data_IF_563533651593
#
_entry.id   IF_563533651593
#
_cell.length_a   1.000
_cell.length_b   1.000
_cell.length_c   1.000
_cell.angle_alpha   90.00
_cell.angle_beta   90.00
_cell.angle_gamma   90.00
#
_symmetry.space_group_name_H-M   'P 1'
#
loop_
_entity.id
_entity.type
_entity.pdbx_description
1 polymer ?
#
# COMPACT_ATOMS: atom_id res chain seq x y z
N UNK A 1 30.54 -8.77 -10.11
CA UNK A 1 29.49 -8.99 -9.67
C UNK A 1 28.59 -8.06 -9.14
N UNK A 2 29.17 -7.55 -7.69
CA UNK A 2 27.92 -6.61 -7.11
C UNK A 2 28.12 -4.96 -7.81
N UNK A 3 29.56 -4.49 -8.06
CA UNK A 3 29.59 -3.57 -8.30
C UNK A 3 29.43 -3.13 -10.05
N UNK A 4 29.33 -4.14 -10.91
CA UNK A 4 28.39 -4.05 -12.15
C UNK A 4 26.79 -4.14 -11.64
N UNK A 5 26.16 -5.26 -10.95
CA UNK A 5 25.11 -4.73 -10.76
C UNK A 5 24.48 -3.70 -10.03
N UNK A 6 25.06 -3.14 -9.49
CA UNK A 6 24.57 -2.13 -8.84
C UNK A 6 24.72 -0.59 -9.41
N UNK A 7 25.94 -0.54 -10.14
CA UNK A 7 26.21 0.92 -10.84
C UNK A 7 25.12 0.20 -12.38
N UNK A 8 25.22 -0.66 -12.77
CA UNK A 8 24.10 -1.34 -14.29
C UNK A 8 22.63 -0.57 -13.32
N UNK A 9 22.49 -0.95 -12.37
CA UNK A 9 21.21 -0.37 -11.89
C UNK A 9 20.87 1.08 -11.91
N UNK A 10 22.41 2.15 -11.05
CA UNK A 10 22.11 2.85 -10.65
C UNK A 10 21.54 4.09 -11.81
N UNK A 11 22.54 3.55 -13.12
CA UNK A 11 22.54 3.98 -13.96
C UNK A 11 21.06 3.77 -15.09
N UNK A 12 20.54 2.79 -15.58
CA UNK A 12 18.92 2.40 -15.92
C UNK A 12 18.19 3.16 -15.35
N UNK A 13 18.13 3.53 -14.12
CA UNK A 13 16.96 4.33 -12.67
C UNK A 13 17.31 5.77 -13.23
N UNK A 14 18.56 6.25 -13.82
CA UNK A 14 18.93 7.62 -13.89
C UNK A 14 18.47 7.54 -15.20
N UNK A 15 18.70 6.56 -16.44
CA UNK A 15 18.36 6.88 -17.45
C UNK A 15 16.40 6.60 -17.46
N UNK A 16 15.83 6.27 -16.68
CA UNK A 16 14.45 6.61 -16.88
C UNK A 16 13.82 5.30 -17.23
N UNK A 17 14.53 4.03 -17.40
CA UNK A 17 14.20 2.50 -17.71
C UNK A 17 13.25 2.39 -16.71
N UNK A 18 12.39 1.59 -17.21
CA UNK A 18 10.96 0.66 -16.67
C UNK A 18 11.78 0.34 -15.58
N UNK A 19 11.26 0.19 -14.13
CA UNK A 19 11.90 -0.77 -13.31
C UNK A 19 12.18 -2.09 -13.52
N UNK A 20 11.16 -2.92 -14.19
CA UNK A 20 10.94 -4.21 -14.17
C UNK A 20 12.35 -4.72 -15.60
N UNK A 21 12.79 -3.97 -16.61
CA UNK A 21 13.55 -3.63 -16.97
C UNK A 21 14.60 -3.14 -16.51
N UNK A 22 14.96 -2.48 -15.82
CA UNK A 22 16.27 -1.99 -15.05
C UNK A 22 16.50 -3.05 -14.01
N UNK A 23 16.09 -3.33 -13.49
CA UNK A 23 16.16 -4.65 -12.13
C UNK A 23 16.93 -5.94 -13.19
N UNK A 24 16.28 -6.47 -14.66
CA UNK A 24 15.88 -7.59 -15.20
C UNK A 24 17.86 -7.56 -15.78
N UNK A 25 17.78 -5.90 -17.10
CA UNK A 25 18.90 -5.72 -17.61
C UNK A 25 20.36 -5.47 -16.10
N UNK A 26 19.96 -5.05 -15.17
CA UNK A 26 21.13 -5.35 -14.20
C UNK A 26 21.25 -6.58 -13.72
N UNK A 27 20.63 -7.37 -13.62
CA UNK A 27 20.54 -9.03 -13.68
C UNK A 27 21.39 -9.20 -14.61
N UNK A 28 21.24 -9.50 -15.59
CA UNK A 28 22.12 -10.12 -16.76
C UNK A 28 23.73 -9.76 -17.23
N UNK A 29 23.52 -7.72 -16.76
CA UNK A 29 25.09 -7.75 -16.59
C UNK A 29 25.56 -8.36 -15.50
N UNK A 30 25.44 -8.24 -14.19
CA UNK A 30 25.78 -9.00 -12.84
C UNK A 30 25.77 -10.21 -13.15
N UNK A 31 25.30 -11.29 -14.39
CA UNK A 31 25.53 -12.57 -14.61
C UNK A 31 27.18 -12.61 -15.22
N UNK A 32 26.58 -11.55 -16.42
CA UNK A 32 28.06 -11.49 -17.52
C UNK A 32 28.90 -11.05 -17.03
N UNK A 33 29.33 -10.43 -16.25
CA UNK A 33 30.55 -9.49 -15.46
C UNK A 33 31.13 -10.60 -14.59
N UNK A 34 29.91 -12.03 -13.89
CA UNK A 34 30.60 -12.71 -13.29
C UNK A 34 31.06 -14.26 -14.30
N UNK A 35 30.93 -14.19 -15.37
CA UNK A 35 31.16 -15.03 -16.37
C UNK A 35 31.26 -16.82 -16.11
N UNK A 36 30.83 -17.22 -14.92
CA UNK A 36 30.50 -18.00 -14.43
C UNK A 36 28.99 -18.95 -14.35
N UNK A 37 27.75 -17.41 -14.68
CA UNK A 37 26.56 -18.46 -14.68
C UNK A 37 26.20 -18.53 -15.90
N UNK A 38 24.97 -19.43 -16.10
CA UNK A 38 24.84 -19.49 -17.75
C UNK A 38 23.31 -18.44 -18.08
N UNK A 39 23.37 -18.00 -19.05
CA UNK A 39 22.54 -17.07 -19.16
C UNK A 39 20.69 -17.69 -18.98
N UNK A 40 20.44 -18.91 -19.50
CA UNK A 40 19.96 -19.52 -19.45
C UNK A 40 19.07 -19.53 -17.95
N UNK A 41 19.98 -19.67 -16.66
CA UNK A 41 19.26 -19.27 -15.43
C UNK A 41 18.51 -17.81 -15.40
N UNK A 42 18.39 -16.92 -16.58
CA UNK A 42 17.63 -15.50 -16.49
C UNK A 42 16.15 -16.29 -16.36
N UNK A 43 16.01 -16.89 -17.47
CA UNK A 43 14.56 -17.98 -17.79
C UNK A 43 13.87 -18.68 -16.72
N UNK A 44 14.83 -19.16 -16.14
CA UNK A 44 14.80 -20.31 -15.22
C UNK A 44 14.35 -19.29 -13.83
N UNK A 45 15.19 -18.84 -13.76
CA UNK A 45 14.74 -17.67 -12.57
C UNK A 45 13.30 -16.76 -12.32
N UNK A 46 13.40 -16.08 -13.35
CA UNK A 46 12.17 -15.45 -13.80
C UNK A 46 11.15 -15.95 -13.92
N UNK A 47 10.83 -17.03 -14.30
CA UNK A 47 9.81 -18.15 -14.49
C UNK A 47 9.31 -18.63 -12.92
N UNK A 48 10.29 -19.27 -12.66
CA UNK A 48 10.75 -20.00 -11.12
C UNK A 48 10.11 -18.66 -9.79
N UNK A 49 10.33 -17.77 -10.36
CA UNK A 49 10.08 -16.21 -9.20
C UNK A 49 8.38 -15.81 -9.36
N UNK A 50 7.53 -16.15 -10.45
CA UNK A 50 6.19 -16.32 -10.57
C UNK A 50 5.56 -17.02 -10.30
N UNK A 51 6.16 -18.63 -9.96
CA UNK A 51 5.29 -19.98 -10.08
C UNK A 51 5.44 -19.96 -8.11
N UNK A 52 4.68 -18.97 -7.92
CA UNK A 52 4.39 -18.88 -6.19
C UNK A 52 2.91 -18.97 -5.82
N UNK A 53 2.08 -19.97 -4.89
CA UNK A 53 0.61 -19.97 -4.69
C UNK A 53 0.06 -18.43 -3.85
N UNK A 54 1.10 -18.13 -3.40
CA UNK A 54 0.36 -16.51 -2.46
C UNK A 54 0.59 -16.12 -3.28
N UNK A 55 1.17 -15.89 -4.53
CA UNK A 55 1.13 -14.58 -5.44
C UNK A 55 -0.04 -14.73 -6.18
N UNK A 56 -1.05 -15.98 -6.34
CA UNK A 56 -2.26 -15.76 -6.95
C UNK A 56 -3.20 -14.83 -6.23
N UNK A 57 -3.05 -14.48 -5.00
CA UNK A 57 -3.59 -13.64 -4.08
C UNK A 57 -3.67 -12.22 -5.12
N UNK A 58 -3.15 -11.34 -5.98
CA UNK A 58 -2.80 -10.80 -6.32
C UNK A 58 -3.40 -10.01 -7.46
N UNK A 59 -3.61 -11.04 -8.38
CA UNK A 59 -4.56 -10.75 -9.54
C UNK A 59 -6.05 -10.92 -9.10
N UNK A 60 -6.48 -11.71 -7.76
CA UNK A 60 -7.97 -11.61 -7.54
C UNK A 60 -8.20 -10.74 -6.71
N UNK A 61 -7.19 -10.08 -5.85
CA UNK A 61 -7.32 -9.03 -5.08
C UNK A 61 -7.48 -7.94 -5.91
N UNK A 62 -6.77 -7.12 -7.25
CA UNK A 62 -6.56 -6.29 -7.68
C UNK A 62 -8.33 -6.41 -8.32
N UNK A 63 -8.83 -7.97 -8.71
CA UNK A 63 -9.77 -8.07 -9.75
C UNK A 63 -11.29 -7.64 -8.31
N UNK A 64 -10.78 -8.38 -7.48
CA UNK A 64 -11.69 -7.89 -6.47
C UNK A 64 -12.26 -6.55 -6.17
N UNK A 65 -11.16 -5.60 -6.10
CA UNK A 65 -11.33 -4.44 -5.87
C UNK A 65 -11.64 -3.50 -7.13
N UNK A 66 -11.65 -3.77 -8.42
CA UNK A 66 -12.06 -3.40 -9.56
C UNK A 66 -13.49 -3.44 -9.74
N UNK A 67 -13.92 -4.57 -9.65
CA UNK A 67 -15.28 -5.00 -9.60
C UNK A 67 -16.28 -4.33 -8.12
N UNK A 68 -15.67 -4.31 -7.43
CA UNK A 68 -16.48 -3.48 -5.98
C UNK A 68 -16.25 -2.03 -6.39
N UNK A 69 -15.26 -1.14 -6.90
CA UNK A 69 -15.34 0.14 -7.29
C UNK A 69 -16.35 -0.24 -8.41
N UNK A 70 -16.13 -0.66 -9.70
CA UNK A 70 -17.25 -0.59 -10.78
C UNK A 70 -19.31 -1.09 -10.42
N UNK A 71 -19.12 -1.81 -9.08
CA UNK A 71 -20.15 -2.61 -8.58
C UNK A 71 -20.96 -1.26 -7.41
N UNK A 72 -20.82 0.18 -7.43
CA UNK A 72 -21.31 0.59 -6.54
C UNK A 72 -21.15 0.62 -4.77
N UNK A 73 -20.13 -0.16 -4.83
CA UNK A 73 -19.64 -0.44 -3.39
C UNK A 73 -18.48 0.69 -2.78
N UNK A 74 -18.26 1.62 -3.84
CA UNK A 74 -17.24 2.87 -3.04
C UNK A 74 -18.20 3.86 -2.31
N UNK A 75 -19.53 4.02 -3.57
CA UNK A 75 -20.23 4.94 -2.82
C UNK A 75 -20.81 4.88 -1.70
N UNK A 76 -20.86 3.53 -1.26
CA UNK A 76 -22.06 3.43 0.12
C UNK A 76 -21.16 3.18 0.95
N UNK A 77 -20.17 3.19 1.20
CA UNK A 77 -18.83 2.83 2.25
C UNK A 77 -18.84 4.02 2.40
N UNK A 78 -18.95 5.30 1.17
CA UNK A 78 -18.60 7.06 1.35
C UNK A 78 -19.69 7.63 2.57
N UNK A 79 -20.63 7.00 1.58
CA UNK A 79 -22.33 7.74 2.52
C UNK A 79 -22.21 6.94 4.15
N UNK A 80 -21.98 5.65 4.19
CA UNK A 80 -22.00 5.05 5.62
C UNK A 80 -20.67 6.01 6.04
N UNK A 81 -19.31 6.28 5.89
CA UNK A 81 -18.44 7.23 6.14
C UNK A 81 -19.16 8.33 6.80
N UNK A 82 -19.76 9.15 5.74
CA UNK A 82 -20.62 10.77 5.89
C UNK A 82 -21.40 10.55 7.20
N UNK A 83 -22.17 9.39 6.90
CA UNK A 83 -23.48 9.49 8.37
C UNK A 83 -22.73 9.37 9.71
N UNK A 84 -21.17 8.53 9.56
CA UNK A 84 -20.71 8.41 10.82
C UNK A 84 -19.94 9.99 11.63
N UNK A 85 -19.30 11.07 10.57
CA UNK A 85 -18.32 11.26 11.15
C UNK A 85 -18.84 12.81 10.08
N UNK A 86 -19.71 13.36 9.36
CA UNK A 86 -19.97 14.28 8.73
C UNK A 86 -20.64 14.96 9.42
N UNK A 87 -21.02 15.10 10.73
CA UNK A 87 -21.88 15.85 11.53
C UNK A 87 -20.96 17.03 11.90
N UNK A 88 -19.37 16.86 12.47
CA UNK A 88 -19.17 18.19 12.65
C UNK A 88 -17.88 18.93 11.87
N UNK A 89 -17.78 20.01 12.26
CA UNK A 89 -16.46 21.10 11.37
C UNK A 89 -15.88 19.99 11.09
N UNK A 90 -15.19 19.75 9.71
CA UNK A 90 -13.55 19.15 9.32
C UNK A 90 -14.66 17.23 8.89
N UNK A 91 -15.96 16.88 8.78
CA UNK A 91 -16.26 15.67 8.95
C UNK A 91 -16.07 15.02 8.01
N UNK A 92 -16.40 16.11 6.79
CA UNK A 92 -16.01 15.50 5.14
C UNK A 92 -15.00 15.05 5.15
N UNK A 93 -14.25 15.75 5.25
CA UNK A 93 -12.81 15.43 5.08
C UNK A 93 -12.19 14.17 6.50
N UNK A 94 -13.06 14.17 7.61
CA UNK A 94 -12.56 12.65 8.22
C UNK A 94 -13.75 11.90 7.38
N UNK A 95 -14.56 11.86 6.85
CA UNK A 95 -14.93 10.90 6.28
C UNK A 95 -14.67 10.58 4.57
N UNK A 96 -13.49 11.02 4.58
CA UNK A 96 -12.68 10.72 3.56
C UNK A 96 -11.67 9.82 4.26
N UNK A 97 -11.16 10.01 5.07
CA UNK A 97 -9.84 9.29 5.96
C UNK A 97 -10.77 7.69 6.18
N UNK A 98 -11.32 7.95 6.73
CA UNK A 98 -12.59 6.61 7.85
C UNK A 98 -13.23 5.96 6.08
N UNK A 99 -13.71 6.52 5.13
CA UNK A 99 -13.99 5.73 3.19
C UNK A 99 -12.94 5.01 2.93
N UNK A 100 -11.60 6.09 2.95
CA UNK A 100 -10.02 5.00 2.62
C UNK A 100 -10.04 4.00 3.10
N UNK A 101 -9.65 4.13 4.46
CA UNK A 101 -10.05 3.43 5.74
C UNK A 101 -10.56 1.74 5.08
N UNK A 102 -12.01 1.86 5.20
CA UNK A 102 -12.51 1.03 4.88
C UNK A 102 -12.74 0.35 3.48
N UNK A 103 -11.84 0.77 1.96
CA UNK A 103 -11.95 0.49 0.82
C UNK A 103 -10.53 0.38 0.73
N UNK A 104 -9.81 0.33 2.15
CA UNK A 104 -8.39 -0.33 1.77
C UNK A 104 -8.41 -1.77 2.08
N UNK A 105 -9.43 -2.13 3.04
CA UNK A 105 -9.84 -3.43 3.31
C UNK A 105 -10.62 -4.51 2.16
N UNK A 106 -10.20 -3.59 0.79
CA UNK A 106 -10.57 -4.74 -0.12
C UNK A 106 -9.91 -4.38 -1.11
N UNK A 107 -8.94 -3.22 -1.87
CA UNK A 107 -8.43 -2.60 -2.79
C UNK A 107 -6.73 -3.09 -3.03
N UNK A 108 -6.65 -3.19 -1.98
CA UNK A 108 -5.00 -3.55 -1.39
C UNK A 108 -4.10 -2.39 -2.32
N UNK A 109 -4.48 -0.96 -2.35
CA UNK A 109 -3.67 -0.46 -3.35
C UNK A 109 -3.94 1.14 -3.03
N UNK A 110 -2.75 2.08 -2.85
CA UNK A 110 -3.12 3.25 -2.69
C UNK A 110 -3.94 3.90 -3.66
N UNK A 111 -2.89 3.98 -4.95
CA UNK A 111 -3.40 4.45 -6.16
C UNK A 111 -5.11 4.57 -6.54
N UNK A 112 -5.25 3.08 -6.69
CA UNK A 112 -6.60 2.55 -6.79
C UNK A 112 -7.36 3.24 -5.95
N UNK A 113 -7.23 3.48 -4.53
CA UNK A 113 -7.96 4.04 -3.47
C UNK A 113 -7.95 5.55 -3.80
N UNK A 114 -6.45 6.26 -4.18
CA UNK A 114 -6.78 8.02 -4.68
C UNK A 114 -7.73 7.85 -5.34
N UNK A 115 -7.86 7.13 -7.07
CA UNK A 115 -8.56 7.06 -8.13
C UNK A 115 -10.52 7.05 -7.37
N UNK A 116 -11.10 5.90 -6.98
CA UNK A 116 -12.14 5.30 -6.82
C UNK A 116 -12.70 6.88 -5.61
N UNK A 117 -12.27 6.74 -4.33
CA UNK A 117 -12.45 7.16 -3.64
C UNK A 117 -12.34 8.90 -3.80
N UNK A 118 -11.44 9.68 -4.24
CA UNK A 118 -11.03 10.51 -4.90
C UNK A 118 -12.00 11.49 -5.60
N UNK A 119 -12.39 10.50 -7.05
CA UNK A 119 -13.35 11.07 -7.62
C UNK A 119 -14.51 11.59 -7.23
N UNK A 120 -15.03 11.10 -6.02
CA UNK A 120 -16.19 11.13 -5.26
C UNK A 120 -15.85 12.34 -3.96
N UNK A 121 -14.81 12.60 -3.59
CA UNK A 121 -14.54 12.96 -2.13
C UNK A 121 -14.15 14.48 -2.74
N UNK A 122 -12.92 14.21 -3.37
CA UNK A 122 -12.70 15.22 -3.86
C UNK A 122 -13.29 17.09 -4.38
N UNK A 123 -14.53 16.46 -5.55
CA UNK A 123 -14.96 17.49 -5.37
C UNK A 123 -16.09 17.76 -5.02
N UNK A 124 -16.46 16.97 -3.74
CA UNK A 124 -17.51 17.04 -2.77
C UNK A 124 -16.95 18.17 -1.68
N UNK A 125 -15.90 17.60 -1.13
CA UNK A 125 -14.58 18.68 -0.33
C UNK A 125 -15.07 19.79 -0.82
N UNK A 126 -14.48 20.26 -1.99
CA UNK A 126 -14.32 21.71 -2.76
C UNK A 126 -15.93 21.95 -3.15
N UNK A 127 -16.62 21.50 -3.30
CA UNK A 127 -17.94 22.11 -3.23
C UNK A 127 -18.73 22.33 -1.90
N UNK A 128 -17.95 22.06 -0.76
CA UNK A 128 -18.16 22.33 0.80
C UNK A 128 -17.28 23.43 1.17
N UNK A 129 -16.62 23.88 0.41
CA UNK A 129 -15.93 24.92 1.02
C UNK A 129 -13.98 24.49 1.43
N UNK A 130 -13.90 23.71 1.09
CA UNK A 130 -12.71 23.04 1.19
C UNK A 130 -11.68 23.66 -0.18
N UNK A 131 -10.47 24.37 0.22
CA UNK A 131 -9.47 24.75 -1.09
C UNK A 131 -8.75 23.73 -1.72
N UNK A 132 -9.14 23.19 -3.04
CA UNK A 132 -8.87 21.85 -3.60
C UNK A 132 -7.73 21.50 -3.57
N UNK A 133 -6.61 22.42 -3.57
CA UNK A 133 -5.15 21.40 -3.24
C UNK A 133 -5.11 20.97 -1.62
N UNK A 134 -5.59 22.04 -0.34
CA UNK A 134 -5.90 21.05 0.35
C UNK A 134 -7.00 19.18 0.25
N UNK A 135 -7.79 19.67 -0.68
CA UNK A 135 -9.13 18.17 -0.11
C UNK A 135 -7.92 17.34 -1.13
N UNK A 136 -7.36 17.67 -2.21
CA UNK A 136 -6.49 16.53 -3.12
C UNK A 136 -5.05 16.43 -1.80
N UNK A 137 -4.77 16.56 -0.88
CA UNK A 137 -4.11 16.66 -0.46
C UNK A 137 -4.37 15.37 1.20
N UNK A 138 -5.54 15.66 1.72
CA UNK A 138 -6.42 15.06 2.52
C UNK A 138 -6.62 13.35 1.84
N UNK A 139 -7.29 13.79 0.57
CA UNK A 139 -6.84 12.23 -0.62
C UNK A 139 -5.95 11.53 -0.69
N UNK A 140 -4.65 12.13 -0.89
CA UNK A 140 -3.40 11.56 -1.30
C UNK A 140 -3.06 10.76 0.18
N UNK A 141 -2.67 11.74 1.00
CA UNK A 141 -2.40 10.71 2.19
C UNK A 141 -3.47 9.82 3.01
N UNK A 142 -4.70 10.13 2.72
CA UNK A 142 -5.98 9.12 3.26
C UNK A 142 -5.61 7.85 2.21
N UNK A 143 -5.02 8.00 1.50
CA UNK A 143 -5.55 7.16 0.70
C UNK A 143 -4.34 5.68 0.35
N UNK A 144 -3.02 6.56 1.20
CA UNK A 144 -2.30 5.38 1.72
C UNK A 144 -2.48 4.47 2.64
N UNK A 145 -3.42 4.45 3.62
CA UNK A 145 -4.56 3.55 4.13
C UNK A 145 -4.56 2.47 3.08
N UNK A 146 -4.64 2.50 2.25
CA UNK A 146 -4.51 1.27 0.96
C UNK A 146 -3.89 0.27 0.77
N UNK A 147 -2.59 0.37 1.40
CA UNK A 147 -1.41 -0.22 1.67
C UNK A 147 -1.52 -0.63 2.72
N UNK A 148 -1.98 -0.31 3.76
CA UNK A 148 -1.41 -0.60 4.88
C UNK A 148 -2.34 -1.63 5.58
N UNK A 149 -4.11 -1.28 5.25
CA UNK A 149 -4.96 -2.18 5.97
C UNK A 149 -4.59 -3.53 4.81
N UNK A 150 -4.74 -4.48 5.65
CA UNK A 150 -4.91 -5.58 5.15
C UNK A 150 -6.19 -5.50 4.21
N UNK A 151 -6.53 -6.60 3.30
CA UNK A 151 -5.46 -7.15 2.19
C UNK A 151 -4.88 -5.80 1.65
N UNK A 152 -3.47 -6.10 1.41
CA UNK A 152 -2.30 -5.43 0.82
C UNK A 152 -1.65 -5.80 -0.18
N UNK A 153 -1.52 -5.54 -0.91
CA UNK A 153 -0.42 -6.35 -2.13
C UNK A 153 1.12 -6.28 -2.13
N UNK A 154 1.43 -4.51 -1.33
CA UNK A 154 2.71 -4.53 -0.56
C UNK A 154 3.29 -5.94 0.31
N UNK A 155 2.30 -5.82 1.70
CA UNK A 155 2.23 -6.54 2.61
C UNK A 155 2.51 -8.41 2.08
N UNK A 156 1.91 -8.73 0.76
CA UNK A 156 1.64 -9.88 -0.03
C UNK A 156 3.59 -9.97 -0.31
N UNK A 157 3.61 -9.14 -1.26
CA UNK A 157 4.83 -8.95 -1.81
C UNK A 157 6.27 -9.12 -0.76
N UNK A 158 5.96 -8.44 0.67
CA UNK A 158 7.20 -8.48 1.10
C UNK A 158 6.96 -9.86 1.54
N UNK A 159 6.10 -10.60 2.22
CA UNK A 159 5.79 -11.73 2.54
C UNK A 159 5.98 -12.97 1.99
N UNK A 160 6.13 -12.75 0.50
CA UNK A 160 6.71 -13.64 -0.46
C UNK A 160 8.14 -13.83 -0.24
N UNK A 161 8.87 -12.63 -0.69
CA UNK A 161 10.41 -11.88 -0.88
C UNK A 161 10.98 -12.31 0.49
N UNK A 162 10.21 -12.46 1.64
CA UNK A 162 11.04 -12.35 2.52
C UNK A 162 11.41 -13.96 3.48
N UNK A 163 9.74 -14.94 3.22
CA UNK A 163 9.63 -15.88 3.88
C UNK A 163 8.95 -15.86 4.83
N UNK A 164 8.38 -14.47 5.05
CA UNK A 164 7.45 -14.22 6.11
C UNK A 164 6.05 -14.10 6.06
N UNK A 165 5.13 -14.95 7.01
CA UNK A 165 3.68 -15.35 7.24
C UNK A 165 2.88 -14.19 6.31
N UNK A 166 2.03 -13.84 5.72
CA UNK A 166 1.30 -13.32 5.07
C UNK A 166 0.37 -13.05 5.64
N UNK A 167 -0.23 -13.54 6.70
CA UNK A 167 -1.37 -13.94 7.58
C UNK A 167 -0.85 -13.00 8.95
N UNK A 168 0.16 -13.34 9.50
CA UNK A 168 0.52 -12.29 10.38
C UNK A 168 0.60 -10.67 10.22
N UNK A 169 1.36 -10.61 8.79
CA UNK A 169 1.33 -9.70 8.56
C UNK A 169 -0.03 -8.51 8.05
N UNK A 170 -1.09 -9.17 7.91
CA UNK A 170 -2.41 -8.42 7.52
C UNK A 170 -2.60 -8.68 9.08
N UNK A 171 -2.78 -9.30 9.88
CA UNK A 171 -3.15 -8.82 11.20
C UNK A 171 -2.28 -7.53 11.83
N UNK A 172 -0.83 -7.69 11.79
CA UNK A 172 0.01 -6.29 11.77
C UNK A 172 -0.09 -5.32 11.17
N UNK A 173 -1.03 -5.25 10.47
CA UNK A 173 -1.29 -3.80 9.59
C UNK A 173 -2.31 -3.13 10.21
N UNK A 174 -3.33 -3.60 11.22
CA UNK A 174 -4.61 -3.52 11.42
C UNK A 174 -4.39 -2.20 12.55
N UNK A 175 -2.68 -2.81 13.16
CA UNK A 175 -2.68 -1.13 14.37
C UNK A 175 -1.68 -0.23 14.07
N UNK A 176 -1.38 -0.15 12.86
CA UNK A 176 -0.72 0.11 11.97
C UNK A 176 -1.56 1.71 11.33
N UNK A 177 -2.51 1.01 10.57
CA UNK A 177 -3.60 1.22 9.83
C UNK A 177 -4.55 2.21 10.41
N UNK A 178 -4.92 1.61 11.81
CA UNK A 178 -5.55 2.65 12.64
C UNK A 178 -4.98 3.84 13.04
N UNK A 179 -3.61 3.67 13.44
CA UNK A 179 -2.74 4.60 14.07
C UNK A 179 -2.33 6.33 13.25
N UNK A 180 -2.56 5.72 12.01
CA UNK A 180 -2.05 6.56 10.81
C UNK A 180 -3.67 6.90 10.63
N UNK A 181 -4.56 6.35 10.43
CA UNK A 181 -6.13 7.14 10.39
C UNK A 181 -6.01 8.02 11.38
N UNK A 182 -6.40 7.50 12.43
CA UNK A 182 -6.46 8.52 13.49
C UNK A 182 -6.15 9.73 13.42
N UNK A 183 -4.37 9.70 13.07
CA UNK A 183 -3.60 10.66 13.53
C UNK A 183 -4.46 11.90 11.85
N UNK A 184 -4.39 11.07 10.95
CA UNK A 184 -5.03 12.30 9.80
C UNK A 184 -5.93 12.95 10.82
N UNK A 185 -7.05 11.86 10.86
CA UNK A 185 -8.73 12.42 11.44
C UNK A 185 -8.46 13.85 12.43
N UNK A 186 -7.63 13.62 13.28
CA UNK A 186 -6.91 14.82 14.04
C UNK A 186 -6.26 15.65 13.79
N UNK A 187 -5.55 15.39 12.35
CA UNK A 187 -4.91 16.66 11.71
C UNK A 187 -5.77 17.42 11.29
N UNK A 188 -6.85 17.34 10.33
CA UNK A 188 -7.84 17.35 9.75
C UNK A 188 -8.80 18.49 10.51
N UNK A 189 -9.47 17.54 11.57
CA UNK A 189 -9.83 18.16 12.54
C UNK A 189 -9.54 19.49 13.21
N UNK A 190 -8.23 19.18 13.40
CA UNK A 190 -7.37 20.53 14.14
C UNK A 190 -7.27 21.58 13.11
N UNK A 191 -6.53 21.27 12.06
CA UNK A 191 -6.96 22.27 10.25
C UNK A 191 -7.80 22.93 9.74
N UNK A 192 -9.38 22.16 10.15
CA UNK A 192 -10.78 22.74 9.70
C UNK A 192 -11.17 23.96 11.08
N UNK A 193 -10.86 23.40 12.22
CA UNK A 193 -11.32 24.48 13.05
C UNK A 193 -10.31 25.71 13.62
N UNK A 194 -9.24 25.51 12.89
CA UNK A 194 -8.22 26.40 13.00
C UNK A 194 -8.28 27.80 11.88
N UNK A 195 -8.31 26.83 10.73
CA UNK A 195 -9.30 27.72 9.46
C UNK A 195 -9.94 27.88 9.10
N UNK A 196 -11.32 27.85 10.16
CA UNK A 196 -12.14 27.95 10.02
C UNK A 196 -13.08 27.25 8.74
N UNK A 197 -12.66 25.97 7.88
CA UNK A 197 -12.97 25.33 7.33
C UNK A 197 -13.91 24.18 7.00
N UNK A 198 -14.63 23.63 6.15
CA UNK A 198 -15.51 22.20 6.49
C UNK A 198 -16.64 22.43 7.43
N UNK A 199 -17.34 23.78 7.30
CA UNK A 199 -18.64 24.20 8.07
C UNK A 199 -19.76 23.03 8.37
N UNK A 200 -20.38 22.82 9.24
CA UNK A 200 -21.08 21.74 9.74
C UNK A 200 -22.29 21.37 8.52
N UNK A 201 -21.90 20.26 7.33
CA UNK A 201 -23.17 19.80 6.49
C UNK A 201 -24.60 19.57 7.22
N UNK A 202 -25.47 20.80 6.89
CA UNK A 202 -26.81 20.76 7.58
C UNK A 202 -27.87 20.19 6.94
N UNK A 203 -27.56 19.84 5.42
CA UNK A 203 -28.89 19.46 4.54
C UNK A 203 -29.05 17.69 4.02
N UNK A 204 -27.65 16.85 3.85
CA UNK A 204 -27.53 15.94 3.35
C UNK A 204 -27.43 14.58 3.73
N UNK A 205 -27.67 14.30 5.04
CA UNK A 205 -27.04 12.85 5.70
C UNK A 205 -28.35 11.69 5.38
N UNK A 206 -28.39 11.02 4.95
CA UNK A 206 -29.48 9.71 5.07
C UNK A 206 -28.87 8.94 7.04
N UNK A 207 -29.56 8.84 7.61
CA UNK A 207 -29.34 8.45 8.79
C UNK A 207 -28.98 7.37 8.94
N UNK A 208 -27.95 6.97 10.00
CA UNK A 208 -26.84 6.62 10.26
C UNK A 208 -27.12 4.77 10.05
N UNK A 209 -28.60 4.55 10.26
CA UNK A 209 -29.05 3.22 10.32
C UNK A 209 -29.66 3.09 8.76
N UNK A 210 -30.20 4.07 8.13
CA UNK A 210 -30.50 3.52 6.62
C UNK A 210 -29.48 3.37 5.96
N UNK A 211 -27.57 4.40 5.87
CA UNK A 211 -26.51 4.23 5.35
C UNK A 211 -26.16 2.43 6.09
N UNK A 212 -26.22 2.59 7.12
CA UNK A 212 -25.63 1.24 7.97
C UNK A 212 -25.95 -0.01 7.11
N UNK A 213 -27.80 0.18 6.41
CA UNK A 213 -28.08 -1.12 6.26
C UNK A 213 -27.96 -1.28 4.71
N UNK A 214 -28.05 -0.32 3.76
CA UNK A 214 -27.45 -0.21 2.72
C UNK A 214 -25.94 -0.52 2.29
N UNK A 215 -24.88 0.02 3.19
CA UNK A 215 -23.30 -0.58 2.97
C UNK A 215 -22.97 -2.18 3.85
N UNK A 216 -23.93 -2.47 4.22
CA UNK A 216 -24.28 -3.66 5.24
C UNK A 216 -23.34 -5.07 3.79
N UNK A 217 -23.91 -4.88 2.96
CA UNK A 217 -23.63 -6.19 1.90
C UNK A 217 -22.05 -5.68 1.42
N UNK A 218 -21.53 -4.51 1.16
CA UNK A 218 -20.71 -3.80 0.67
C UNK A 218 -19.39 -4.35 1.98
N UNK A 219 -20.24 -4.25 3.32
CA UNK A 219 -19.00 -4.53 4.61
C UNK A 219 -18.59 -5.98 4.53
N UNK A 220 -19.80 -6.84 4.07
CA UNK A 220 -19.66 -7.97 4.10
C UNK A 220 -18.43 -8.86 3.54
N UNK A 221 -17.64 -8.05 3.02
CA UNK A 221 -16.72 -8.48 1.41
C UNK A 221 -15.51 -8.31 2.83
N UNK A 222 -15.32 -7.21 3.04
CA UNK A 222 -13.76 -7.46 4.16
C UNK A 222 -13.70 -8.04 4.81
N UNK A 223 -15.27 -7.93 5.63
CA UNK A 223 -15.95 -9.44 6.55
C UNK A 223 -15.43 -10.89 6.11
N UNK A 224 -15.45 -11.37 5.37
CA UNK A 224 -15.19 -12.25 4.94
C UNK A 224 -13.97 -13.18 4.52
N UNK A 225 -13.46 -11.57 4.07
CA UNK A 225 -11.94 -11.86 3.60
C UNK A 225 -11.30 -12.06 4.91
N UNK A 226 -11.09 -10.85 5.83
CA UNK A 226 -10.24 -11.19 6.80
C UNK A 226 -10.72 -12.01 8.34
N UNK A 227 -11.79 -12.23 8.62
CA UNK A 227 -12.40 -13.31 9.37
C UNK A 227 -12.35 -14.78 8.52
N UNK A 228 -12.40 -14.73 7.63
CA UNK A 228 -12.08 -16.26 7.02
C UNK A 228 -10.29 -16.28 7.42
N UNK A 229 -9.40 -15.78 6.37
CA UNK A 229 -7.94 -15.08 6.91
C UNK A 229 -7.75 -15.67 8.58
N UNK A 230 -8.67 -14.93 9.60
CA UNK A 230 -7.92 -14.96 11.21
C UNK A 230 -8.34 -15.47 11.48
N UNK A 231 -9.71 -16.31 11.08
CA UNK A 231 -9.86 -17.93 11.95
C UNK A 231 -9.06 -18.81 11.21
N UNK A 232 -8.48 -18.65 10.67
CA UNK A 232 -7.60 -19.77 9.65
C UNK A 232 -8.36 -20.80 8.86
N UNK A 233 -9.01 -20.33 8.55
CA UNK A 233 -10.19 -21.14 7.36
C UNK A 233 -9.65 -21.05 5.84
N UNK A 234 -8.96 -19.65 5.45
CA UNK A 234 -8.57 -19.44 4.44
C UNK A 234 -7.51 -19.16 4.39
N UNK A 235 -6.89 -19.25 3.55
CA UNK A 235 -5.11 -18.77 2.82
C UNK A 235 -5.45 -17.51 2.43
N UNK A 236 -4.28 -16.58 2.53
CA UNK A 236 -4.65 -14.94 1.78
C UNK A 236 -4.83 -15.44 0.28
N UNK A 237 -4.49 -16.46 -0.46
CA UNK A 237 -4.95 -16.74 -1.48
C UNK A 237 -6.63 -17.11 -2.28
N UNK A 238 -6.96 -17.83 -1.49
CA UNK A 238 -8.48 -18.49 -0.71
C UNK A 238 -9.43 -17.23 -0.63
N UNK A 239 -8.94 -16.57 0.35
CA UNK A 239 -9.31 -15.45 0.59
C UNK A 239 -9.81 -14.24 -0.52
N UNK A 240 -8.96 -14.10 -1.15
CA UNK A 240 -9.16 -13.40 -2.67
C UNK A 240 -9.76 -14.14 -3.55
N UNK A 241 -10.25 -14.99 -3.82
CA UNK A 241 -10.89 -15.84 -4.90
C UNK A 241 -12.23 -15.53 -3.79
N UNK A 242 -12.47 -15.60 -2.62
CA UNK A 242 -13.95 -15.49 -2.18
C UNK A 242 -14.65 -13.96 -2.02
N UNK A 243 -13.29 -13.23 -2.12
CA UNK A 243 -13.35 -11.49 -2.55
C UNK A 243 -13.82 -11.36 -3.85
N UNK A 244 -13.59 -12.26 -4.87
CA UNK A 244 -13.89 -11.83 -6.19
C UNK A 244 -15.56 -12.34 -6.17
N UNK A 245 -15.47 -13.35 -5.82
CA UNK A 245 -17.22 -14.06 -5.71
C UNK A 245 -18.31 -13.34 -4.80
N UNK A 246 -17.96 -12.78 -4.04
CA UNK A 246 -18.28 -11.58 -2.77
C UNK A 246 -18.62 -10.50 -3.80
N UNK A 247 -17.41 -9.90 -4.51
CA UNK A 247 -17.93 -8.61 -5.19
C UNK A 247 -18.62 -8.76 -6.74
N UNK A 248 -18.88 -10.04 -7.33
CA UNK A 248 -19.58 -10.15 -8.23
C UNK A 248 -21.29 -10.43 -7.58
N UNK A 249 -21.60 -11.52 -6.80
CA UNK A 249 -23.00 -11.27 -5.88
C UNK A 249 -22.79 -10.63 -4.85
N UNK A 250 -22.13 -9.29 -4.59
CA UNK A 250 -22.80 -8.00 -4.26
C UNK A 250 -23.14 -6.69 -5.19
N UNK A 251 -22.32 -6.80 -6.20
CA UNK A 251 -22.40 -5.59 -7.11
C UNK A 251 -23.32 -5.79 -8.27
N UNK A 252 -23.39 -7.40 -8.67
CA UNK A 252 -24.72 -7.85 -10.05
C UNK A 252 -25.70 -8.06 -9.44
N UNK A 253 -25.66 -9.36 -8.12
CA UNK A 253 -27.20 -9.64 -7.02
C UNK A 253 -27.79 -8.78 -6.24
N UNK A 254 -27.12 -7.99 -5.67
CA UNK A 254 -27.75 -7.05 -4.55
C UNK A 254 -27.79 -5.42 -4.95
N UNK A 255 -26.67 -4.76 -5.47
CA UNK A 255 -26.85 -3.78 -5.57
C UNK A 255 -26.77 -3.03 -7.56
N UNK A 256 -26.59 -4.36 -8.46
CA UNK A 256 -27.08 -4.37 -9.25
C UNK A 256 -26.64 -3.07 -10.29
N UNK A 257 -25.83 -2.62 -9.93
CA UNK A 257 -24.94 -1.57 -10.59
C UNK A 257 -24.09 -2.78 -11.37
N UNK A 258 -23.27 -3.36 -11.39
CA UNK A 258 -22.51 -4.74 -12.05
C UNK A 258 -22.66 -4.90 -13.34
N UNK A 259 -23.04 -4.37 -14.32
CA UNK A 259 -22.88 -5.03 -15.35
C UNK A 259 -22.48 -6.24 -16.50
N UNK A 260 -22.72 -7.07 -17.01
CA UNK A 260 -21.90 -8.11 -17.88
C UNK A 260 -21.26 -7.58 -18.62
N UNK A 261 -21.87 -6.23 -19.48
CA UNK A 261 -20.88 -5.58 -20.47
C UNK A 261 -19.54 -4.85 -19.75
N UNK A 262 -19.63 -4.55 -18.41
CA UNK A 262 -18.66 -4.04 -17.87
C UNK A 262 -17.24 -4.96 -17.55
N UNK A 263 -17.81 -6.29 -17.55
CA UNK A 263 -16.82 -7.01 -17.12
C UNK A 263 -15.53 -7.28 -18.22
N UNK A 264 -15.49 -7.35 -19.54
CA UNK A 264 -14.05 -7.27 -20.20
C UNK A 264 -13.30 -6.02 -19.98
N UNK A 265 -14.05 -4.99 -19.49
CA UNK A 265 -13.21 -3.60 -19.32
C UNK A 265 -12.53 -3.81 -18.61
N UNK A 266 -13.31 -4.32 -17.20
CA UNK A 266 -12.56 -4.86 -15.94
C UNK A 266 -11.60 -6.21 -15.31
N UNK A 267 -11.61 -6.84 -16.80
CA UNK A 267 -10.54 -8.11 -16.60
C UNK A 267 -9.66 -7.41 -17.49
N UNK A 268 -9.78 -6.23 -18.21
CA UNK A 268 -8.59 -5.85 -18.88
C UNK A 268 -7.58 -5.20 -18.16
N UNK A 269 -8.71 -4.06 -17.36
CA UNK A 269 -7.60 -3.62 -16.53
C UNK A 269 -6.97 -4.03 -14.94
N UNK A 270 -7.29 -5.35 -15.29
CA UNK A 270 -6.96 -6.65 -13.69
C UNK A 270 -5.71 -6.87 -14.76
N UNK A 271 -5.78 -7.53 -15.98
CA UNK A 271 -4.66 -7.62 -16.50
C UNK A 271 -3.50 -7.39 -16.72
N UNK A 272 -3.56 -5.48 -17.38
CA UNK A 272 -2.64 -5.11 -17.36
C UNK A 272 -2.12 -4.92 -15.77
N UNK A 273 -2.71 -4.22 -14.72
CA UNK A 273 -2.39 -4.26 -13.56
C UNK A 273 -1.17 -4.90 -13.22
N UNK A 274 -2.29 -6.49 -12.69
CA UNK A 274 -1.11 -7.98 -12.99
C UNK A 274 0.12 -8.03 -13.32
N UNK A 275 -0.22 -7.79 -14.45
CA UNK A 275 1.18 -8.07 -15.66
C UNK A 275 2.49 -7.16 -15.58
N UNK A 276 1.83 -5.80 -15.09
CA UNK A 276 2.97 -5.06 -14.43
C UNK A 276 3.66 -5.12 -13.25
N UNK A 277 2.73 -5.71 -12.26
CA UNK A 277 3.41 -6.16 -11.06
C UNK A 277 4.15 -7.56 -11.11
N UNK A 278 3.72 -8.20 -12.06
CA UNK A 278 4.53 -9.53 -12.08
C UNK A 278 5.51 -9.58 -12.74
N UNK A 279 5.41 -8.91 -14.21
CA UNK A 279 6.58 -8.56 -14.68
C UNK A 279 7.89 -8.39 -13.83
N UNK A 280 7.44 -7.19 -12.59
CA UNK A 280 8.72 -6.39 -11.69
C UNK A 280 9.37 -7.74 -10.81
N UNK A 281 8.15 -8.77 -10.34
CA UNK A 281 8.44 -9.90 -9.57
C UNK A 281 9.43 -11.24 -10.18
N UNK A 282 9.00 -11.18 -10.96
CA UNK A 282 10.04 -11.90 -12.45
C UNK A 282 11.43 -11.56 -12.60
N UNK A 283 11.47 -9.97 -12.89
CA UNK A 283 12.48 -9.19 -12.43
C UNK A 283 13.60 -9.04 -11.19
N UNK A 284 12.53 -9.11 -10.18
CA UNK A 284 13.20 -9.10 -8.98
C UNK A 284 13.69 -10.15 -8.08
N UNK A 285 12.82 -11.42 -8.69
CA UNK A 285 13.24 -12.83 -8.21
C UNK A 285 14.89 -13.18 -8.71
N UNK A 286 15.12 -12.93 -9.90
CA UNK A 286 16.79 -13.46 -10.65
C UNK A 286 17.38 -12.00 -9.92
N UNK A 287 17.45 -10.80 -9.31
CA UNK A 287 18.10 -10.03 -8.75
C UNK A 287 18.20 -10.55 -7.84
N UNK A 288 17.01 -11.05 -6.85
CA UNK A 288 17.39 -11.39 -5.21
C UNK A 288 18.04 -12.56 -5.48
N UNK A 289 18.44 -13.62 -6.27
CA UNK A 289 18.99 -14.55 -5.92
C UNK A 289 20.06 -14.06 -6.39
N UNK A 290 20.28 -13.21 -7.32
CA UNK A 290 22.42 -13.07 -7.80
C UNK A 290 22.56 -12.26 -6.28
N UNK A 291 21.88 -11.27 -5.83
CA UNK A 291 22.21 -10.61 -4.72
C UNK A 291 22.83 -11.40 -3.26
N UNK A 292 21.94 -12.44 -3.12
CA UNK A 292 21.85 -13.55 -2.09
C UNK A 292 22.97 -14.26 -2.21
N UNK A 293 23.33 -14.75 -3.36
CA UNK A 293 24.34 -15.94 -3.80
C UNK A 293 25.83 -14.68 -4.16
N UNK A 294 25.91 -13.50 -3.74
CA UNK A 294 26.74 -12.60 -4.03
C UNK A 294 27.53 -12.36 -2.48
N UNK A 295 26.78 -13.00 -1.60
CA UNK A 295 26.86 -12.35 -0.14
C UNK A 295 26.99 -11.31 0.10
N UNK A 296 26.39 -10.04 -0.64
CA UNK A 296 25.96 -8.88 -0.65
C UNK A 296 25.43 -8.36 0.86
N UNK A 297 24.01 -8.93 1.08
CA UNK A 297 23.64 -9.16 2.62
C UNK A 297 24.57 -9.08 4.07
N UNK A 298 25.51 -9.81 3.79
CA UNK A 298 26.41 -10.00 4.62
C UNK A 298 27.47 -8.96 5.07
N UNK A 299 27.97 -8.69 4.31
CA UNK A 299 28.63 -7.52 3.78
C UNK A 299 28.10 -6.19 4.37
N UNK A 300 27.11 -5.98 3.68
CA UNK A 300 26.20 -4.45 4.36
C UNK A 300 25.94 -4.95 5.82
N UNK A 301 25.77 -6.06 6.12
CA UNK A 301 25.07 -6.46 7.06
C UNK A 301 26.51 -6.07 8.82
N UNK A 302 27.61 -6.65 8.05
CA UNK A 302 28.77 -5.93 8.95
C UNK A 302 29.37 -4.52 8.82
N UNK A 303 29.03 -4.05 7.55
CA UNK A 303 29.25 -2.42 7.72
C UNK A 303 28.01 -1.66 8.32
N UNK A 304 26.79 -2.20 7.99
CA UNK A 304 26.04 -1.97 9.14
C UNK A 304 26.46 -1.65 11.04
N UNK A 305 26.76 -2.92 11.16
CA UNK A 305 26.88 -3.08 12.37
C UNK A 305 28.29 -2.04 13.00
N UNK A 306 29.35 -1.96 12.34
CA UNK A 306 30.72 -0.90 12.02
C UNK A 306 30.29 0.61 12.63
N UNK A 307 28.94 0.45 11.49
CA UNK A 307 28.46 2.37 11.46
C UNK A 307 27.53 2.17 12.55
N UNK A 308 26.75 1.45 12.80
CA UNK A 308 25.37 1.70 13.53
C UNK A 308 25.44 0.90 15.09
N UNK A 309 26.07 0.95 15.79
CA UNK A 309 26.02 0.34 17.29
C UNK A 309 24.69 -0.07 18.01
N UNK A 310 23.54 0.38 17.54
CA UNK A 310 22.21 0.32 17.94
C UNK A 310 21.71 0.14 17.16
N UNK A 311 20.41 -0.71 17.75
CA UNK A 311 19.23 -1.01 16.90
C UNK A 311 17.97 0.26 16.56
N UNK A 312 18.08 1.15 17.61
CA UNK A 312 17.66 2.14 17.51
C UNK A 312 18.25 2.79 16.20
N UNK A 313 19.33 3.44 15.95
CA UNK A 313 20.18 4.18 15.28
C UNK A 313 20.11 3.29 13.45
N UNK A 314 20.26 2.11 13.63
CA UNK A 314 19.73 1.04 12.59
C UNK A 314 18.46 1.48 11.76
N UNK A 315 17.85 1.22 13.08
CA UNK A 315 16.11 1.41 11.98
C UNK A 315 15.89 3.13 11.66
N UNK A 316 16.78 4.26 12.11
CA UNK A 316 16.38 5.66 11.83
C UNK A 316 17.22 5.74 10.63
N UNK A 317 18.41 4.74 10.33
CA UNK A 317 18.70 5.23 9.08
C UNK A 317 18.28 4.56 8.13
N UNK A 318 17.34 3.33 8.17
CA UNK A 318 16.43 2.44 7.45
C UNK A 318 15.63 3.37 6.78
N UNK A 319 14.82 3.96 7.90
CA UNK A 319 14.03 4.86 7.77
C UNK A 319 13.99 5.89 6.75
N UNK A 320 15.16 6.81 7.24
CA UNK A 320 15.72 8.06 6.26
C UNK A 320 15.91 7.49 4.33
N UNK A 321 16.37 5.97 4.73
CA UNK A 321 16.89 5.29 3.00
C UNK A 321 15.39 5.38 2.48
N UNK A 322 14.42 4.18 3.20
CA UNK A 322 13.28 3.79 2.42
C UNK A 322 12.18 5.02 2.22
N UNK A 323 12.30 6.19 3.15
CA UNK A 323 11.71 7.46 2.57
C UNK A 323 12.28 7.97 1.35
N UNK A 324 13.56 7.96 1.61
CA UNK A 324 14.39 8.92 0.35
C UNK A 324 13.78 7.61 -1.08
N UNK A 325 13.80 6.37 -0.78
CA UNK A 325 13.57 5.52 -1.74
C UNK A 325 11.83 5.65 -2.58
N UNK A 326 11.14 5.66 -1.34
CA UNK A 326 9.71 5.80 -1.84
C UNK A 326 9.51 6.61 -2.49
N UNK A 327 9.90 7.77 -2.45
CA UNK A 327 10.03 9.00 -3.42
C UNK A 327 10.22 9.15 -4.77
N UNK A 328 10.96 8.50 -4.87
CA UNK A 328 11.37 7.90 -6.68
C UNK A 328 10.65 6.73 -7.08
N UNK A 329 10.49 5.58 -6.23
CA UNK A 329 9.95 4.33 -6.80
C UNK A 329 9.29 3.46 -5.95
N UNK A 330 7.73 2.92 -6.88
CA UNK A 330 6.71 2.56 -6.11
C UNK A 330 6.81 1.58 -5.40
N UNK A 331 5.77 1.38 -4.48
CA UNK A 331 5.86 0.77 -3.23
C UNK A 331 6.30 -0.91 -3.45
N UNK A 332 5.65 -1.54 -4.48
CA UNK A 332 5.69 -2.82 -4.48
C UNK A 332 6.96 -3.08 -5.41
N UNK A 333 7.86 -2.26 -6.23
CA UNK A 333 8.90 -2.56 -6.47
C UNK A 333 10.19 -2.32 -6.10
N UNK A 334 10.15 -1.33 -4.81
CA UNK A 334 11.33 -0.90 -3.83
C UNK A 334 11.20 -2.08 -2.80
N UNK A 335 9.68 -2.99 -2.65
CA UNK A 335 10.18 -3.91 -1.61
C UNK A 335 10.50 -5.02 -2.30
N UNK A 336 10.46 -5.42 -3.30
CA UNK A 336 10.92 -6.80 -4.09
C UNK A 336 12.51 -6.61 -4.25
N UNK A 337 13.28 -5.38 -4.23
CA UNK A 337 14.43 -5.04 -4.03
C UNK A 337 15.27 -4.96 -2.95
N UNK A 338 14.55 -4.03 -2.06
CA UNK A 338 15.10 -3.86 -0.88
C UNK A 338 14.85 -5.10 0.72
N UNK A 339 13.51 -5.11 0.64
CA UNK A 339 13.38 -6.08 1.64
C UNK A 339 14.26 -7.64 1.35
N UNK A 340 14.28 -8.12 0.64
CA UNK A 340 15.55 -9.49 0.51
C UNK A 340 17.14 -8.88 1.60
N UNK A 341 17.17 -7.35 1.16
CA UNK A 341 18.18 -7.08 1.04
C UNK A 341 18.19 -7.00 3.01
N UNK A 342 17.39 -5.85 3.61
CA UNK A 342 17.13 -5.18 4.61
C UNK A 342 16.34 -5.91 5.86
N UNK A 343 16.02 -6.72 5.22
CA UNK A 343 15.05 -7.65 6.41
C UNK A 343 16.43 -8.74 7.07
N UNK A 344 17.20 -9.51 6.08
CA UNK A 344 17.62 -10.47 7.23
C UNK A 344 19.19 -9.56 8.16
N UNK A 345 19.15 -8.31 7.91
CA UNK A 345 19.93 -6.92 8.70
C UNK A 345 19.34 -7.00 9.93
N UNK A 346 17.83 -6.39 9.57
CA UNK A 346 17.00 -6.23 10.76
C UNK A 346 17.36 -7.52 11.60
N UNK A 347 16.56 -8.84 10.76
CA UNK A 347 16.97 -9.91 11.89
C UNK A 347 17.74 -9.82 12.83
N UNK A 348 19.33 -9.80 12.32
CA UNK A 348 21.05 -9.66 13.07
C UNK A 348 20.64 -8.34 14.27
N UNK A 349 20.11 -7.58 13.94
CA UNK A 349 19.46 -6.52 15.16
C UNK A 349 18.36 -6.85 16.20
N UNK A 350 17.95 -7.95 15.81
CA UNK A 350 16.97 -8.62 16.94
C UNK A 350 15.32 -7.73 16.90
N UNK A 351 15.21 -7.36 15.12
CA UNK A 351 14.52 -6.91 15.01
C UNK A 351 13.17 -8.12 14.11
N UNK A 352 11.89 -8.29 14.72
CA UNK A 352 11.14 -9.07 14.51
C UNK A 352 10.43 -9.06 13.06
N UNK A 353 10.54 -9.90 11.93
CA UNK A 353 10.56 -9.81 10.18
C UNK A 353 9.03 -9.12 10.21
N UNK A 354 7.79 -9.34 10.83
CA UNK A 354 6.27 -8.97 10.62
C UNK A 354 6.47 -7.54 11.10
N UNK A 355 7.05 -7.45 12.37
CA UNK A 355 7.46 -5.67 12.61
C UNK A 355 7.95 -5.03 11.28
N UNK A 356 9.29 -5.25 10.99
CA UNK A 356 10.30 -4.89 9.93
C UNK A 356 9.72 -4.65 8.64
N UNK A 357 8.60 -5.49 8.03
CA UNK A 357 7.74 -5.61 7.23
C UNK A 357 6.80 -4.39 7.37
N UNK A 358 5.98 -4.02 8.56
CA UNK A 358 4.86 -3.12 8.36
C UNK A 358 6.19 -1.92 8.27
N UNK A 359 7.08 -1.78 8.97
CA UNK A 359 8.29 -0.12 9.04
C UNK A 359 8.13 -0.18 7.49
N UNK A 360 8.55 -1.25 6.63
CA UNK A 360 8.84 -1.38 5.13
C UNK A 360 7.77 -0.20 4.42
N UNK A 361 6.65 -1.01 4.61
CA UNK A 361 4.93 -0.53 3.95
C UNK A 361 4.97 0.74 4.80
N UNK A 362 4.65 0.90 5.56
CA UNK A 362 4.65 2.84 6.07
C UNK A 362 5.76 3.43 5.46
N UNK A 363 6.66 3.18 5.66
CA UNK A 363 7.85 4.73 4.96
C UNK A 363 7.51 4.21 3.67
N UNK A 364 7.63 3.56 2.73
CA UNK A 364 7.36 3.66 1.56
C UNK A 364 5.79 4.39 0.78
N UNK A 365 5.16 3.69 1.63
CA UNK A 365 4.16 4.56 1.27
C UNK A 365 3.69 6.07 1.75
N UNK A 366 4.38 6.42 2.79
CA UNK A 366 4.78 7.70 3.14
C UNK A 366 5.26 8.52 1.68
N UNK A 367 6.58 7.53 1.47
CA UNK A 367 7.53 8.07 0.08
C UNK A 367 6.26 8.29 -0.80
N UNK A 368 5.64 7.69 -1.30
CA UNK A 368 4.85 8.01 -2.20
C UNK A 368 3.64 9.55 -2.39
N UNK A 369 3.64 9.94 -1.34
CA UNK A 369 3.12 11.54 -1.15
C UNK A 369 4.42 12.15 -0.91
N UNK A 370 5.13 11.64 -0.66
CA UNK A 370 6.28 12.90 -0.62
C UNK A 370 7.01 13.34 -2.10
N UNK A 371 7.01 14.46 -2.07
CA UNK A 371 8.30 15.25 -3.37
C UNK A 371 9.62 14.68 -3.39
N UNK A 372 10.21 14.44 -4.42
CA UNK A 372 9.77 14.99 -5.62
C UNK A 372 8.39 14.18 -6.84
N UNK A 373 8.88 13.07 -6.79
CA UNK A 373 7.81 12.29 -7.32
C UNK A 373 6.65 11.67 -7.03
N UNK A 374 6.71 11.16 -6.30
CA UNK A 374 5.62 10.98 -4.62
C UNK A 374 4.10 9.78 -5.97
N UNK A 375 4.12 8.85 -6.40
CA UNK A 375 3.27 8.35 -7.35
C UNK A 375 1.77 8.91 -7.14
N UNK A 376 1.42 8.44 -5.73
CA UNK A 376 0.06 9.02 -5.33
C UNK A 376 0.21 10.77 -5.05
N UNK A 377 0.82 11.42 -5.10
CA UNK A 377 0.50 12.54 -5.61
C UNK A 377 0.04 13.40 -6.72
N UNK A 378 0.74 12.48 -7.36
CA UNK A 378 1.03 12.68 -9.30
C UNK A 378 -1.21 12.30 -8.92
N UNK A 379 -1.95 11.18 -8.94
CA UNK A 379 -2.83 10.25 -8.83
C UNK A 379 -3.39 11.34 -8.21
N UNK A 380 -3.45 11.96 -6.88
CA UNK A 380 -4.51 12.83 -6.69
C UNK A 380 -4.32 14.34 -7.40
N UNK A 381 -3.46 14.65 -7.92
CA UNK A 381 -3.58 15.75 -9.08
C UNK A 381 -4.28 15.60 -10.00
N UNK A 382 -4.18 14.60 -10.58
CA UNK A 382 -4.96 14.22 -11.87
C UNK A 382 -6.51 14.13 -11.41
N UNK A 383 -6.80 13.60 -10.53
CA UNK A 383 -8.05 13.75 -10.02
C UNK A 383 -8.19 14.72 -9.96
N UNK A 384 -7.72 16.05 -8.96
CA UNK A 384 -8.38 17.39 -8.75
C UNK A 384 -7.75 18.30 -9.79
N UNK A 385 -7.08 17.62 -10.65
CA UNK A 385 -6.87 18.51 -12.11
C UNK A 385 -5.87 19.86 -11.55
N UNK A 386 -4.79 19.59 -10.94
CA UNK A 386 -4.25 20.45 -10.33
C UNK A 386 -2.40 20.33 -10.80
N UNK A 387 -1.84 21.40 -10.50
CA UNK A 387 -0.33 20.93 -10.55
C UNK A 387 0.16 20.50 -9.15
N UNK A 388 0.96 19.75 -9.53
CA UNK A 388 1.82 19.36 -7.89
C UNK A 388 2.56 20.45 -6.86
N UNK A 389 2.86 21.76 -7.65
CA UNK A 389 3.59 22.72 -7.15
C UNK A 389 2.42 22.93 -5.74
N UNK A 390 1.17 23.29 -6.49
CA UNK A 390 0.11 23.55 -5.55
C UNK A 390 -0.18 22.92 -4.06
N UNK A 391 0.32 21.78 -4.45
CA UNK A 391 -0.71 20.76 -3.34
C UNK A 391 0.37 20.67 -2.32
N UNK A 392 1.86 20.89 -2.69
CA UNK A 392 2.51 20.67 -1.42
C UNK A 392 2.32 21.65 -0.40
N UNK A 393 2.23 22.62 -0.69
CA UNK A 393 2.07 23.73 1.06
C UNK A 393 1.23 22.95 1.89
N UNK A 394 -0.21 22.65 1.48
CA UNK A 394 -0.95 21.56 2.13
C UNK A 394 -0.77 20.57 2.59
N UNK A 395 0.26 19.64 2.04
CA UNK A 395 0.74 18.52 2.03
C UNK A 395 1.71 17.97 3.21
N UNK A 396 2.50 19.18 3.00
CA UNK A 396 3.28 19.07 4.08
C UNK A 396 2.92 18.46 5.97
N UNK A 397 1.79 19.01 6.19
CA UNK A 397 0.96 18.76 7.80
C UNK A 397 0.89 17.10 7.48
N UNK A 398 0.56 16.82 6.09
CA UNK A 398 0.11 15.10 6.56
C UNK A 398 1.11 14.37 6.08
N UNK A 399 2.32 14.65 5.89
CA UNK A 399 3.73 13.95 5.33
C UNK A 399 3.98 14.15 6.87
N UNK A 400 4.48 15.04 7.91
CA UNK A 400 4.56 15.09 9.17
C UNK A 400 4.02 14.29 9.87
N UNK A 401 2.55 14.38 9.96
CA UNK A 401 2.17 13.27 10.27
C UNK A 401 1.77 12.16 10.72
N UNK A 402 1.96 11.51 9.37
CA UNK A 402 2.42 9.99 9.06
C UNK A 402 3.86 9.93 9.15
N UNK A 403 4.90 10.22 9.35
CA UNK A 403 6.25 10.38 9.67
C UNK A 403 6.15 10.43 11.14
N UNK A 404 5.60 11.35 11.87
CA UNK A 404 5.26 11.04 13.15
C UNK A 404 5.00 9.89 13.91
N UNK A 405 3.41 9.31 13.11
CA UNK A 405 2.85 8.09 13.12
C UNK A 405 3.98 7.06 13.01
N UNK A 406 4.84 6.63 11.58
CA UNK A 406 5.81 5.77 10.99
C UNK A 406 7.01 5.63 12.28
N UNK A 407 7.24 7.13 13.33
CA UNK A 407 8.24 6.84 13.97
C UNK A 407 7.63 6.06 15.01
N UNK A 408 6.29 6.48 15.42
CA UNK A 408 5.80 5.75 16.49
C UNK A 408 5.63 4.14 16.76
N UNK A 409 5.63 4.09 15.32
CA UNK A 409 5.34 2.47 14.46
C UNK A 409 6.87 1.56 14.54
N UNK A 410 7.59 2.27 14.65
CA UNK A 410 9.37 2.11 14.34
C UNK A 410 9.73 1.44 15.66
N UNK A 411 9.36 2.46 16.43
CA UNK A 411 9.76 2.22 18.02
C UNK A 411 8.93 1.68 19.30
N UNK A 412 7.56 1.40 18.28
CA UNK A 412 6.53 0.77 19.79
C UNK A 412 6.61 -0.64 19.04
N UNK A 413 7.28 -2.25 18.82
CA UNK A 413 6.63 -3.16 17.99
C UNK A 413 5.10 -3.59 18.80
N UNK A 414 4.80 -3.20 19.90
CA UNK A 414 3.20 -3.46 20.23
C UNK A 414 2.64 -3.44 19.59
N UNK A 415 2.67 -2.18 18.66
CA UNK A 415 1.38 -1.84 17.64
C UNK A 415 1.46 -2.63 16.45
N UNK A 416 2.14 -3.12 16.50
CA UNK A 416 2.13 -4.27 14.93
C UNK A 416 2.20 -6.17 15.70
N UNK A 417 2.95 -6.07 16.45
CA UNK A 417 2.88 -7.50 17.06
C UNK A 417 1.93 -7.92 18.02
N UNK A 418 1.20 -6.67 19.01
CA UNK A 418 0.38 -7.62 20.35
C UNK A 418 -0.73 -7.66 19.18
N UNK A 419 -1.65 -7.08 18.13
CA UNK A 419 -2.63 -7.79 17.33
C UNK A 419 -2.17 -9.30 16.69
N UNK A 420 -0.97 -9.66 16.52
CA UNK A 420 -0.31 -10.75 16.15
C UNK A 420 -0.71 -11.96 17.40
N UNK A 421 0.01 -11.78 18.42
CA UNK A 421 0.24 -12.24 19.28
C UNK A 421 -1.21 -12.70 19.89
N UNK A 422 -2.59 -11.64 19.50
CA UNK A 422 -3.65 -11.98 19.86
C UNK A 422 -4.53 -13.22 19.25
N UNK A 423 -4.31 -13.22 17.69
CA UNK A 423 -4.96 -14.06 17.08
C UNK A 423 -3.88 -15.23 16.78
N UNK A 424 -2.94 -15.26 16.87
CA UNK A 424 -2.29 -16.39 16.21
C UNK A 424 -1.59 -17.38 17.94
N UNK A 425 -1.59 -16.57 19.26
CA UNK A 425 -0.88 -17.09 20.37
C UNK A 425 0.58 -17.65 20.31
N UNK A 426 1.61 -16.45 20.41
CA UNK A 426 2.62 -17.00 21.23
C UNK A 426 2.85 -16.66 22.70
#
# INVERSE_FOLDING_TARGET
MNTALGLSLAILFLMGVPIAVAIGLASVVGIEAQGRLPLLLVAQRMFTGIDSFPLMAIPLFILAGNLMSAGGISFRLVELAKSMVGGIQGGLACSCVLTCMMFASVSGSSVATTFAIGAILIPAMVKHGYPKPMAASIQASSAELGVLIPPSIPLILYGVSTDTSIGQLFVAGIGPGILVATSLMILVLVLCRVRGIGMRDGEDRSSLARASLNALPALLVPFVILGGIYSGIFTPTEASAAAVAAALIVGMGIYRELKFSMLPEILKQTVIATSAIMIIIAAASLFSFLITRSGLPNEIAAWFKDVFESRVAFLLAVNILLLIVGMFIETSAAILVLAPILTPIAIAYGVDPVHFGLIIVVNLALGMITPPLGVNLFAACAVAKLSVDKIIPHLLWFVLTVFGALMIITYVPAITLWPVELVFGN
#
